data_IF_484497958193
#
_entry.id   IF_484497958193
#
_cell.length_a   1.000
_cell.length_b   1.000
_cell.length_c   1.000
_cell.angle_alpha   90.00
_cell.angle_beta   90.00
_cell.angle_gamma   90.00
#
_symmetry.space_group_name_H-M   'P 1'
#
loop_
_entity.id
_entity.type
_entity.pdbx_description
1 polymer ?
#
# COMPACT_ATOMS: atom_id res chain seq x y z
N UNK A 1 7.72 -17.05 -28.29
CA UNK A 1 7.90 -17.51 -27.02
C UNK A 1 8.65 -18.60 -26.98
N UNK A 2 9.74 -18.42 -26.87
CA UNK A 2 10.98 -19.40 -27.11
C UNK A 2 10.81 -20.53 -25.95
N UNK A 3 10.64 -21.37 -25.98
CA UNK A 3 10.40 -22.96 -25.99
C UNK A 3 11.37 -23.80 -24.68
N UNK A 4 12.39 -22.86 -24.25
CA UNK A 4 13.20 -22.85 -22.95
C UNK A 4 13.43 -22.38 -21.58
N UNK A 5 13.23 -21.18 -21.36
CA UNK A 5 13.23 -20.81 -20.23
C UNK A 5 12.83 -21.06 -19.03
N UNK A 6 13.76 -21.24 -18.26
CA UNK A 6 13.30 -21.73 -16.53
C UNK A 6 12.97 -21.19 -15.90
N UNK A 7 11.45 -21.49 -15.11
CA UNK A 7 10.71 -20.24 -14.28
C UNK A 7 11.77 -19.17 -13.20
N UNK A 8 13.28 -19.44 -13.15
CA UNK A 8 13.84 -18.46 -12.73
C UNK A 8 14.16 -17.96 -13.71
N UNK A 9 14.80 -17.94 -14.59
CA UNK A 9 15.23 -17.02 -15.86
C UNK A 9 14.34 -16.03 -16.23
N UNK A 10 13.02 -16.66 -16.16
CA UNK A 10 11.57 -15.98 -17.07
C UNK A 10 11.78 -14.76 -15.73
N UNK A 11 11.82 -15.13 -14.53
CA UNK A 11 11.89 -14.15 -12.88
C UNK A 11 12.83 -13.03 -13.03
N UNK A 12 14.13 -13.31 -13.20
CA UNK A 12 15.13 -12.47 -13.69
C UNK A 12 14.81 -11.86 -15.08
N UNK A 13 14.17 -12.22 -16.08
CA UNK A 13 13.64 -11.31 -17.09
C UNK A 13 12.80 -10.18 -16.74
N UNK A 14 11.81 -10.59 -16.13
CA UNK A 14 10.65 -9.40 -15.51
C UNK A 14 10.96 -8.91 -14.58
N UNK A 15 12.07 -8.98 -13.55
CA UNK A 15 12.57 -8.19 -13.25
C UNK A 15 13.55 -7.12 -13.49
N UNK A 16 14.47 -7.50 -14.46
CA UNK A 16 14.81 -6.60 -15.45
C UNK A 16 14.02 -5.67 -16.28
N UNK A 17 13.01 -6.07 -16.62
CA UNK A 17 12.12 -5.32 -17.22
C UNK A 17 11.43 -4.01 -16.34
N UNK A 18 11.18 -4.75 -15.10
CA UNK A 18 10.68 -3.35 -13.90
C UNK A 18 12.15 -2.61 -13.67
N UNK A 19 12.76 -2.92 -13.19
CA UNK A 19 14.02 -2.16 -13.11
C UNK A 19 14.24 -1.26 -14.52
N UNK A 20 14.11 -1.44 -15.49
CA UNK A 20 13.92 -0.71 -16.78
C UNK A 20 12.71 0.86 -16.89
N UNK A 21 11.76 0.23 -15.62
CA UNK A 21 10.74 1.69 -15.75
C UNK A 21 10.33 2.00 -14.14
N UNK A 22 11.60 2.00 -13.38
CA UNK A 22 11.55 2.55 -12.63
C UNK A 22 10.33 3.85 -11.67
N UNK A 23 9.85 4.37 -12.24
CA UNK A 23 8.85 5.78 -12.32
C UNK A 23 7.48 4.67 -12.05
N UNK A 24 6.86 3.55 -12.82
CA UNK A 24 5.91 3.56 -12.45
C UNK A 24 5.36 2.73 -11.22
N UNK A 25 6.32 2.61 -10.32
CA UNK A 25 5.78 2.37 -9.03
C UNK A 25 4.88 1.27 -8.80
N UNK A 26 4.52 -0.13 -9.67
CA UNK A 26 3.81 -0.61 -9.55
C UNK A 26 3.63 -1.36 -7.84
N UNK A 27 2.86 -1.42 -7.45
CA UNK A 27 2.38 -2.44 -6.29
C UNK A 27 2.66 -3.73 -6.00
N UNK A 28 3.58 -4.32 -5.43
CA UNK A 28 3.89 -5.80 -5.66
C UNK A 28 2.78 -6.63 -6.20
N UNK A 29 1.80 -6.94 -5.68
CA UNK A 29 0.61 -7.83 -6.06
C UNK A 29 0.55 -7.74 -7.54
N UNK A 30 0.63 -6.54 -7.74
CA UNK A 30 0.38 -6.29 -9.36
C UNK A 30 1.60 -7.05 -10.21
N UNK A 31 2.55 -6.79 -9.75
CA UNK A 31 3.88 -7.30 -10.56
C UNK A 31 3.71 -8.63 -10.12
N UNK A 32 3.42 -9.57 -9.27
CA UNK A 32 2.86 -10.65 -9.13
C UNK A 32 2.27 -11.26 -10.05
N UNK A 33 0.77 -10.70 -9.94
CA UNK A 33 0.07 -11.07 -10.75
C UNK A 33 0.20 -10.87 -12.07
N UNK A 34 0.81 -9.97 -12.90
CA UNK A 34 1.49 -9.82 -14.55
C UNK A 34 2.44 -10.80 -14.27
N UNK A 35 2.90 -10.97 -13.44
CA UNK A 35 4.51 -12.45 -13.98
C UNK A 35 3.54 -13.84 -13.56
N UNK A 36 2.86 -13.72 -12.55
CA UNK A 36 1.56 -15.30 -12.64
C UNK A 36 1.15 -15.44 -14.40
N UNK A 37 0.21 -14.41 -14.84
CA UNK A 37 -0.05 -14.70 -16.10
C UNK A 37 0.37 -14.56 -17.25
N UNK A 38 1.60 -13.95 -16.67
CA UNK A 38 2.59 -14.37 -18.15
C UNK A 38 3.24 -15.82 -18.19
N UNK A 39 3.50 -16.28 -16.98
CA UNK A 39 4.55 -17.90 -17.30
C UNK A 39 2.82 -19.16 -17.81
N UNK A 40 4.18 -19.53 -17.82
CA UNK A 40 3.52 -21.54 -18.57
C UNK A 40 2.56 -22.37 -17.28
N UNK A 41 1.58 -23.19 -17.50
CA UNK A 41 0.83 -23.54 -17.01
C UNK A 41 1.74 -24.15 -15.80
N UNK A 42 2.22 -25.26 -16.29
CA UNK A 42 3.52 -25.92 -15.22
C UNK A 42 3.98 -25.56 -14.18
N UNK A 43 4.68 -24.03 -14.39
CA UNK A 43 5.06 -22.98 -13.62
C UNK A 43 4.41 -22.50 -12.87
N UNK A 44 3.14 -21.97 -13.19
CA UNK A 44 1.77 -21.85 -12.27
C UNK A 44 2.06 -22.64 -11.33
N UNK A 45 1.54 -24.19 -11.55
CA UNK A 45 1.08 -25.18 -10.79
C UNK A 45 2.54 -25.13 -9.61
N UNK A 46 3.24 -25.25 -10.21
CA UNK A 46 4.82 -25.12 -9.38
C UNK A 46 4.49 -24.11 -8.11
N UNK A 47 4.27 -23.09 -8.72
CA UNK A 47 4.17 -21.43 -7.81
C UNK A 47 3.10 -22.10 -7.09
N UNK A 48 2.07 -22.34 -7.18
CA UNK A 48 1.12 -22.46 -6.58
C UNK A 48 1.26 -24.11 -5.39
N UNK A 49 1.86 -24.61 -5.74
CA UNK A 49 2.11 -26.13 -4.97
C UNK A 49 3.19 -25.20 -3.86
N UNK A 50 3.91 -24.46 -4.31
CA UNK A 50 5.35 -23.70 -3.20
C UNK A 50 4.58 -23.04 -2.56
N UNK A 51 3.21 -22.41 -2.70
CA UNK A 51 2.60 -21.52 -1.81
C UNK A 51 1.41 -22.16 -1.19
N UNK A 52 1.41 -23.47 -1.07
CA UNK A 52 0.63 -24.56 -0.63
C UNK A 52 -1.28 -24.23 -1.01
N UNK A 53 -1.12 -24.03 -1.84
CA UNK A 53 -2.48 -23.63 -2.39
C UNK A 53 -2.73 -22.73 -3.72
N UNK A 54 -3.51 -21.54 -4.21
CA UNK A 54 -3.27 -20.94 -4.95
C UNK A 54 -2.43 -19.09 -4.67
N UNK A 55 -1.63 -19.04 -5.40
CA UNK A 55 -0.82 -17.59 -4.32
C UNK A 55 -1.75 -16.64 -4.59
N UNK A 56 -2.99 -16.61 -5.13
CA UNK A 56 -3.61 -15.32 -5.84
C UNK A 56 -4.97 -15.40 -4.43
N UNK A 57 -5.27 -16.55 -4.14
CA UNK A 57 -6.10 -16.67 -2.76
C UNK A 57 -5.62 -16.46 -1.80
N UNK A 58 -4.14 -16.57 -1.97
CA UNK A 58 -3.59 -16.73 0.00
C UNK A 58 -2.84 -14.85 -0.29
N UNK A 59 -3.27 -13.82 -1.46
CA UNK A 59 -3.27 -12.55 -1.27
C UNK A 59 -4.73 -12.05 -1.04
N UNK A 60 -5.80 -12.68 -1.55
CA UNK A 60 -6.84 -12.62 -0.94
C UNK A 60 -7.32 -12.51 -0.35
N UNK A 61 -7.05 -13.81 0.68
CA UNK A 61 -7.04 -14.13 2.25
C UNK A 61 -6.92 -13.14 3.02
N UNK A 62 -5.21 -12.37 2.98
CA UNK A 62 -4.56 -11.68 3.55
C UNK A 62 -5.23 -10.51 3.26
N UNK A 63 -5.73 -9.61 2.11
CA UNK A 63 -6.29 -8.57 2.03
C UNK A 63 -8.18 -8.41 2.91
N UNK A 64 -8.36 -9.70 2.81
CA UNK A 64 -9.78 -9.60 3.84
C UNK A 64 -9.40 -9.61 5.07
N UNK A 65 -8.24 -10.39 5.90
CA UNK A 65 -8.22 -9.73 6.89
C UNK A 65 -6.98 -8.89 7.58
N UNK A 66 -6.93 -8.00 6.93
CA UNK A 66 -6.58 -6.66 7.02
C UNK A 66 -7.89 -5.81 7.17
N UNK A 67 -8.73 -6.13 5.88
CA UNK A 67 -10.02 -5.23 6.29
C UNK A 67 -11.08 -5.10 7.16
N UNK A 68 -11.55 -6.59 7.77
CA UNK A 68 -11.63 -7.28 8.83
C UNK A 68 -10.78 -6.61 10.15
N UNK A 69 -9.71 -6.52 10.15
CA UNK A 69 -9.05 -5.71 11.33
C UNK A 69 -9.47 -4.86 11.31
N UNK A 70 -9.18 -3.50 9.83
CA UNK A 70 -9.30 -2.19 10.19
C UNK A 70 -11.18 -2.19 10.75
N UNK A 71 -11.96 -2.77 10.13
CA UNK A 71 -13.06 -2.68 10.44
C UNK A 71 -13.69 -3.01 11.96
N UNK A 72 -12.98 -4.33 11.92
CA UNK A 72 -13.40 -4.35 13.83
C UNK A 72 -12.91 -3.52 14.48
N UNK A 73 -11.36 -3.14 14.19
CA UNK A 73 -10.99 -1.65 14.62
C UNK A 73 -11.79 -0.43 14.42
N UNK A 74 -12.81 -0.35 13.95
CA UNK A 74 -13.49 0.51 13.36
C UNK A 74 -14.70 0.66 14.34
N UNK A 75 -15.17 -0.76 14.12
CA UNK A 75 -16.31 -1.15 15.48
C UNK A 75 -16.11 -0.59 16.95
N UNK A 76 -14.49 -1.34 17.22
CA UNK A 76 -14.35 -1.02 17.90
C UNK A 76 -14.20 0.95 18.64
N UNK A 77 -14.09 1.92 17.57
CA UNK A 77 -14.09 3.17 18.24
C UNK A 77 -15.38 3.71 18.34
N UNK A 78 -16.47 2.95 17.45
CA UNK A 78 -17.80 3.54 17.18
C UNK A 78 -18.58 2.67 18.63
N UNK A 79 -18.28 2.02 19.30
CA UNK A 79 -18.78 1.46 20.43
C UNK A 79 -17.99 2.21 22.00
N UNK A 80 -17.07 3.17 21.81
CA UNK A 80 -16.17 3.65 22.85
C UNK A 80 -17.06 5.14 22.79
N UNK A 81 -17.99 6.04 21.31
CA UNK A 81 -18.31 6.70 20.99
C UNK A 81 -20.00 7.20 21.29
N UNK A 82 -20.12 6.24 21.62
CA UNK A 82 -22.01 5.70 22.54
C UNK A 82 -22.42 7.32 22.80
N UNK A 83 -21.39 7.55 23.95
CA UNK A 83 -21.74 8.78 24.55
C UNK A 83 -22.06 10.02 24.24
N UNK A 84 -21.09 10.74 23.26
CA UNK A 84 -20.73 11.62 23.05
C UNK A 84 -21.53 12.52 21.93
N UNK A 85 -22.18 13.52 22.13
CA UNK A 85 -23.17 14.18 20.59
C UNK A 85 -22.26 14.08 19.63
N UNK A 86 -22.66 13.02 18.32
CA UNK A 86 -21.80 13.56 16.82
C UNK A 86 -21.72 14.82 16.11
N UNK A 87 -22.26 15.91 17.33
CA UNK A 87 -21.95 17.59 16.07
C UNK A 87 -20.35 18.17 16.86
N UNK A 88 -19.61 16.98 18.47
CA UNK A 88 -18.25 17.73 18.47
C UNK A 88 -17.22 16.94 18.16
N UNK A 89 -17.45 16.21 16.83
CA UNK A 89 -15.96 15.48 16.40
C UNK A 89 -15.64 16.19 15.11
N UNK A 90 -16.76 16.85 13.99
CA UNK A 90 -16.11 17.49 13.09
C UNK A 90 -15.59 18.85 13.47
N UNK A 91 -16.13 19.15 14.84
CA UNK A 91 -15.54 20.63 14.85
C UNK A 91 -13.87 20.48 15.69
N UNK A 92 -13.77 19.07 16.24
CA UNK A 92 -11.89 18.83 16.68
C UNK A 92 -10.92 18.82 15.08
N UNK A 93 -11.85 17.90 14.64
CA UNK A 93 -10.56 17.93 13.22
C UNK A 93 -10.04 19.12 12.27
N UNK A 94 -11.06 19.85 12.52
CA UNK A 94 -10.65 21.26 11.76
C UNK A 94 -10.05 22.20 12.48
N UNK A 95 -9.94 22.19 13.80
CA UNK A 95 -9.51 23.28 14.55
C UNK A 95 -7.58 22.18 15.06
N UNK A 96 -7.26 21.16 14.85
CA UNK A 96 -6.10 20.40 14.37
C UNK A 96 -6.10 20.99 13.38
N UNK A 97 -6.68 21.04 11.91
CA UNK A 97 -5.98 21.28 10.89
C UNK A 97 -5.60 22.86 10.88
N UNK A 98 -6.63 23.67 11.35
CA UNK A 98 -6.05 24.95 11.35
C UNK A 98 -4.90 24.83 12.41
N UNK A 99 -5.25 24.66 13.50
CA UNK A 99 -3.55 25.33 14.27
C UNK A 99 -2.39 24.66 13.64
N UNK A 100 -2.47 23.53 13.21
CA UNK A 100 -0.97 22.89 12.01
C UNK A 100 -0.41 23.79 10.71
N UNK A 101 -2.06 24.22 10.74
CA UNK A 101 -1.66 25.38 9.66
C UNK A 101 -0.84 26.58 9.56
N UNK A 102 -1.51 27.12 11.18
CA UNK A 102 -0.50 28.35 11.88
C UNK A 102 0.70 28.19 12.38
N UNK A 103 0.89 26.65 12.45
CA UNK A 103 2.14 26.42 12.82
C UNK A 103 3.44 26.11 11.97
N UNK A 104 2.87 25.86 10.33
CA UNK A 104 3.59 26.08 9.63
C UNK A 104 3.76 27.36 8.87
N UNK A 105 3.16 28.41 8.96
CA UNK A 105 2.99 29.65 8.65
C UNK A 105 4.15 30.17 9.75
N UNK A 106 3.81 29.97 10.89
CA UNK A 106 4.91 30.47 11.80
C UNK A 106 6.42 29.45 11.62
N UNK A 107 6.63 28.55 11.01
CA UNK A 107 7.28 28.09 10.94
C UNK A 107 8.68 28.50 9.42
N UNK A 108 7.39 29.14 8.69
CA UNK A 108 7.99 29.27 7.24
C UNK A 108 8.66 31.23 7.56
N UNK A 109 7.92 31.84 8.78
CA UNK A 109 8.47 33.19 8.72
C UNK A 109 9.97 33.33 9.23
N UNK A 110 10.14 32.50 10.63
CA UNK A 110 11.34 32.07 11.26
C UNK A 110 12.65 31.32 9.64
N UNK A 111 12.14 30.77 9.06
CA UNK A 111 13.10 30.30 7.95
C UNK A 111 13.20 31.41 7.00
N UNK A 112 12.55 32.34 6.40
CA UNK A 112 12.63 33.28 5.96
C UNK A 112 13.46 34.45 6.46
N UNK A 113 13.31 34.85 7.83
CA UNK A 113 13.62 35.38 8.60
C UNK A 113 15.26 35.41 9.07
N UNK A 114 15.55 34.11 9.23
CA UNK A 114 17.33 33.17 9.26
C UNK A 114 17.89 33.51 7.51
N UNK A 115 17.53 33.33 6.49
CA UNK A 115 17.87 33.44 4.88
C UNK A 115 18.02 35.21 4.42
N UNK A 116 17.46 35.82 5.33
CA UNK A 116 17.29 37.58 5.27
C UNK A 116 18.73 37.97 6.33
N UNK A 117 19.07 37.03 7.20
CA UNK A 117 20.11 37.72 7.95
C UNK A 117 21.65 37.45 7.77
N UNK A 118 21.77 37.10 6.80
CA UNK A 118 23.15 36.45 6.28
C UNK A 118 22.87 37.27 4.93
#
# INVERSE_FOLDING_TARGET
>A
MSTRESLHDTWEHFKGMLRRCPHHELPMWQQVQTFYNDVTLANRATIDAAAGGTIMKNFLSEASNIIDEITTNSYSYSYGLEKTDKRVIDIHRIDAITTLFVQMAALKQKVDNLGAAI
#
